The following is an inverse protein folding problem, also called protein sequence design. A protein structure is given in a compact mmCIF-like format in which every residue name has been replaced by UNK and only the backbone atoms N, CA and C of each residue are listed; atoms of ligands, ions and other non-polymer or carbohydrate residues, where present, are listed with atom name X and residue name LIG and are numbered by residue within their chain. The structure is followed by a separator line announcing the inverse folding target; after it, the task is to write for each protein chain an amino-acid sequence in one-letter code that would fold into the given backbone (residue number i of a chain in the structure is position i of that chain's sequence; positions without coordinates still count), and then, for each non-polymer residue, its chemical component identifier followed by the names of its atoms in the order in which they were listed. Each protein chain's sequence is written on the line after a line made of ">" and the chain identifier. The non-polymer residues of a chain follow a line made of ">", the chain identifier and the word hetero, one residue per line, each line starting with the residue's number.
data_IF_217484208552
#
_entry.id   IF_217484208552
#
_cell.length_a   1.000
_cell.length_b   1.000
_cell.length_c   1.000
_cell.angle_alpha   90.00
_cell.angle_beta   90.00
_cell.angle_gamma   90.00
#
_symmetry.space_group_name_H-M   'P 1'
#
loop_
_entity.id
_entity.type
_entity.pdbx_description
1 polymer ?
#
# COMPACT_ATOMS: atom_id res chain seq x y z
N UNK A 1 3.39 14.38 -11.07
CA UNK A 1 2.78 12.94 -10.64
C UNK A 1 4.13 13.25 -9.23
N UNK A 2 5.73 12.65 -9.50
CA UNK A 2 6.62 12.61 -8.15
C UNK A 2 6.58 13.57 -7.46
N UNK A 3 6.08 14.63 -7.86
CA UNK A 3 5.95 16.13 -6.97
C UNK A 3 4.91 15.56 -5.86
N UNK A 4 3.38 15.26 -6.51
CA UNK A 4 2.25 15.22 -5.67
C UNK A 4 2.35 13.92 -4.24
N UNK A 5 3.23 12.99 -5.37
CA UNK A 5 3.50 12.08 -4.08
C UNK A 5 4.43 12.61 -3.06
N UNK A 6 5.37 13.59 -3.04
CA UNK A 6 6.10 14.64 -2.37
C UNK A 6 4.73 14.89 -1.51
N UNK A 7 4.08 15.75 -1.51
CA UNK A 7 3.06 16.91 -1.12
C UNK A 7 2.44 15.80 -0.28
N UNK A 8 1.84 14.69 -0.85
CA UNK A 8 0.95 13.61 -0.39
C UNK A 8 1.45 12.85 0.86
N UNK A 9 2.91 13.15 0.97
CA UNK A 9 3.85 11.99 2.00
C UNK A 9 3.08 11.80 3.39
N UNK A 10 2.79 13.05 3.86
CA UNK A 10 1.95 13.00 5.47
C UNK A 10 1.01 12.59 5.28
N UNK A 11 0.02 12.56 4.38
CA UNK A 11 -1.34 11.81 4.33
C UNK A 11 -0.82 10.19 4.24
N UNK A 12 0.08 10.00 3.34
CA UNK A 12 0.26 8.43 2.70
C UNK A 12 0.90 7.66 4.24
N UNK A 13 1.62 8.85 5.29
CA UNK A 13 2.32 8.26 6.61
C UNK A 13 1.05 8.03 7.38
N UNK A 14 -0.13 8.72 7.52
CA UNK A 14 -1.39 9.04 8.03
C UNK A 14 -2.20 7.58 8.10
N UNK A 15 -2.30 7.13 6.73
CA UNK A 15 -3.10 6.23 6.20
C UNK A 15 -2.56 4.85 6.68
N UNK A 16 -1.04 5.00 6.39
CA UNK A 16 0.25 3.85 7.36
C UNK A 16 -0.33 3.53 8.34
N UNK A 17 -0.64 4.46 9.76
CA UNK A 17 -0.76 4.84 10.81
C UNK A 17 -2.36 3.90 11.05
N UNK A 18 -3.10 4.52 10.58
CA UNK A 18 -4.62 3.97 10.26
C UNK A 18 -4.64 2.64 10.22
N UNK A 19 -3.78 2.01 9.03
CA UNK A 19 -4.12 0.84 8.68
C UNK A 19 -3.35 -0.41 9.78
N UNK A 20 -1.91 0.39 10.31
CA UNK A 20 -1.00 -1.05 11.75
C UNK A 20 -2.37 -0.47 13.05
N UNK A 21 -2.84 0.29 12.86
CA UNK A 21 -3.73 0.29 13.97
C UNK A 21 -4.96 -0.59 14.30
N UNK A 22 -5.07 -0.66 12.99
CA UNK A 22 -6.35 -1.67 12.92
C UNK A 22 -5.86 -2.99 12.88
N UNK A 23 -5.02 -3.07 12.21
CA UNK A 23 -4.26 -4.33 12.24
C UNK A 23 -4.01 -5.07 13.81
N UNK A 24 -3.64 -4.05 15.04
CA UNK A 24 -2.93 -4.05 16.10
C UNK A 24 -4.54 -4.07 17.07
N UNK A 25 -5.57 -3.79 16.55
CA UNK A 25 -6.92 -3.60 16.88
C UNK A 25 -7.47 -5.15 16.86
N UNK A 26 -7.65 -5.74 15.48
CA UNK A 26 -8.08 -7.10 15.25
C UNK A 26 -7.41 -8.02 16.01
N UNK A 27 -6.52 -7.86 16.84
CA UNK A 27 -5.67 -8.90 18.04
C UNK A 27 -6.20 -9.08 19.00
N UNK A 28 -7.24 -8.15 19.41
CA UNK A 28 -7.92 -7.88 20.25
C UNK A 28 -9.21 -8.15 20.50
N UNK A 29 -9.68 -9.27 20.70
CA UNK A 29 -11.16 -9.44 20.32
C UNK A 29 -12.48 -8.29 20.89
N UNK A 30 -11.87 -7.63 22.11
CA UNK A 30 -12.64 -6.56 22.48
C UNK A 30 -12.42 -5.33 21.90
N UNK A 31 -12.03 -5.42 21.24
CA UNK A 31 -12.10 -4.08 20.54
C UNK A 31 -12.72 -3.75 19.21
N UNK A 32 -13.91 -4.59 18.91
CA UNK A 32 -14.85 -4.22 18.16
C UNK A 32 -15.47 -3.19 17.09
N UNK A 33 -15.70 -2.30 18.81
CA UNK A 33 -15.78 -0.84 18.25
C UNK A 33 -14.78 0.34 18.07
N UNK A 34 -13.63 -0.12 18.59
CA UNK A 34 -12.04 0.48 17.86
C UNK A 34 -12.21 -0.08 16.40
N UNK A 35 -12.03 -1.15 16.12
CA UNK A 35 -11.82 -1.49 14.78
C UNK A 35 -12.43 -0.74 13.81
N UNK A 36 -14.00 -0.48 14.23
CA UNK A 36 -14.82 0.23 13.33
C UNK A 36 -14.58 1.60 13.34
N UNK A 37 -14.56 1.95 14.57
CA UNK A 37 -13.78 3.42 14.28
C UNK A 37 -12.75 4.42 13.24
N UNK A 38 -11.64 3.41 13.22
CA UNK A 38 -10.50 2.83 12.43
C UNK A 38 -11.04 3.04 11.42
N UNK A 39 -11.92 2.03 10.52
CA UNK A 39 -12.14 1.55 9.61
C UNK A 39 -12.97 2.78 9.12
N UNK A 40 -13.81 3.22 9.76
CA UNK A 40 -14.32 4.62 9.24
C UNK A 40 -13.75 5.70 9.09
N UNK A 41 -12.75 6.08 9.85
CA UNK A 41 -11.98 7.06 9.49
C UNK A 41 -11.01 7.12 8.48
N UNK A 42 -10.45 5.53 8.04
CA UNK A 42 -9.48 5.57 6.90
C UNK A 42 -10.30 6.15 5.92
N UNK A 43 -12.03 4.91 5.97
CA UNK A 43 -12.53 5.33 4.31
C UNK A 43 -12.37 7.17 4.49
N UNK A 44 -12.47 7.65 5.33
CA UNK A 44 -12.76 8.95 5.12
C UNK A 44 -11.82 10.10 4.75
N UNK A 45 -10.84 9.42 4.98
CA UNK A 45 -9.60 10.20 4.72
C UNK A 45 -9.09 9.41 3.04
N UNK A 46 -9.33 8.37 2.91
CA UNK A 46 -9.72 7.70 1.60
C UNK A 46 -10.32 8.49 0.44
N UNK A 47 -11.29 8.79 1.02
CA UNK A 47 -12.55 9.77 0.10
C UNK A 47 -12.82 10.97 -0.07
N UNK A 48 -11.52 11.49 0.76
CA UNK A 48 -11.27 13.10 0.82
C UNK A 48 -10.51 13.75 -0.42
N UNK A 49 -8.71 12.04 -0.89
CA UNK A 49 -8.72 12.60 -1.70
C UNK A 49 -9.02 12.89 -3.22
N UNK A 50 -8.52 13.83 -4.02
CA UNK A 50 -8.68 13.72 -5.61
C UNK A 50 -8.76 12.88 -6.05
N UNK A 51 -9.31 12.21 -7.49
CA UNK A 51 -8.49 11.12 -8.00
C UNK A 51 -7.43 10.98 -8.22
N UNK A 52 -6.58 11.96 -8.61
CA UNK A 52 -5.03 12.59 -9.01
C UNK A 52 -4.15 12.14 -8.21
N UNK A 53 -5.07 12.50 -6.77
CA UNK A 53 -4.43 11.90 -5.29
C UNK A 53 -4.13 10.46 -5.06
N UNK A 54 -5.12 9.79 -5.07
CA UNK A 54 -5.91 8.30 -5.29
C UNK A 54 -4.86 7.76 -6.35
N UNK A 55 -4.74 8.37 -7.66
CA UNK A 55 -3.70 7.80 -8.52
C UNK A 55 -2.15 7.41 -8.45
N UNK A 56 -1.84 8.33 -7.46
CA UNK A 56 -0.24 8.28 -7.18
C UNK A 56 -0.18 7.95 -5.55
N UNK A 57 -1.04 7.88 -4.81
CA UNK A 57 -1.47 6.88 -3.61
C UNK A 57 -1.05 5.30 -4.01
N UNK A 58 -2.30 4.64 -4.99
CA UNK A 58 -2.02 3.21 -5.68
C UNK A 58 -0.82 3.64 -6.49
N UNK A 59 -0.34 4.10 -6.98
CA UNK A 59 0.57 3.95 -7.93
C UNK A 59 2.09 3.95 -7.29
N UNK A 60 2.29 4.59 -5.72
CA UNK A 60 2.89 4.34 -4.46
C UNK A 60 2.96 2.89 -4.33
N UNK A 61 1.26 2.59 -3.79
CA UNK A 61 1.65 0.98 -3.45
C UNK A 61 1.95 -0.12 -4.33
N UNK A 62 1.48 -0.13 -5.82
CA UNK A 62 2.20 -0.95 -6.64
C UNK A 62 4.05 -0.66 -6.67
N UNK A 63 4.12 0.11 -6.54
CA UNK A 63 5.69 0.36 -6.55
C UNK A 63 6.58 -0.36 -5.67
N UNK A 64 5.89 -0.28 -4.44
CA UNK A 64 6.00 -1.12 -3.04
C UNK A 64 5.58 -2.53 -3.35
N UNK A 65 4.84 -2.82 -3.67
CA UNK A 65 4.54 -4.49 -4.17
C UNK A 65 5.17 -4.80 -5.48
N UNK A 66 5.87 -4.19 -6.23
CA UNK A 66 6.12 -5.05 -7.18
C UNK A 66 8.21 -4.54 -7.42
N UNK A 67 8.44 -3.79 -7.10
CA UNK A 67 9.66 -3.62 -7.17
C UNK A 67 10.56 -4.53 -6.09
N UNK A 68 9.97 -5.85 -5.42
CA UNK A 68 10.49 -6.42 -4.90
C UNK A 68 10.79 -7.71 -5.35
N UNK A 69 11.85 -8.68 -5.10
CA UNK A 69 11.48 -10.21 -5.38
C UNK A 69 10.76 -11.04 -4.67
N UNK A 70 10.17 -11.71 -5.11
CA UNK A 70 9.25 -12.89 -4.27
C UNK A 70 10.19 -14.38 -4.46
N UNK A 71 10.37 -14.69 -3.47
CA UNK A 71 10.81 -16.39 -3.61
C UNK A 71 10.12 -17.37 -2.71
N UNK A 72 9.44 -18.03 -3.70
CA UNK A 72 8.21 -18.77 -3.48
C UNK A 72 8.80 -20.55 -2.78
N UNK A 73 8.53 -20.71 -1.67
CA UNK A 73 9.09 -22.03 -1.20
C UNK A 73 7.99 -22.96 -1.34
N UNK A 74 7.58 -23.56 -2.50
CA UNK A 74 6.43 -25.20 -2.35
C UNK A 74 7.31 -26.02 -1.30
N UNK A 75 6.60 -26.54 -0.83
CA UNK A 75 6.69 -27.74 0.00
C UNK A 75 7.87 -28.08 0.35
N UNK A 76 8.48 -27.11 1.11
CA UNK A 76 9.56 -27.30 1.97
C UNK A 76 9.59 -27.79 2.87
N UNK A 77 10.74 -28.68 3.81
CA UNK A 77 10.75 -29.54 4.81
C UNK A 77 10.83 -28.71 6.23
N UNK A 78 10.67 -27.37 5.84
CA UNK A 78 10.77 -26.60 6.73
C UNK A 78 9.15 -26.45 7.03
N UNK A 79 8.32 -26.44 6.64
CA UNK A 79 6.94 -26.02 6.61
C UNK A 79 6.12 -26.85 7.17
N UNK A 80 6.56 -26.75 8.49
CA UNK A 80 5.43 -27.39 9.51
C UNK A 80 3.73 -27.15 8.88
N UNK A 81 3.57 -25.45 8.40
CA UNK A 81 2.81 -24.49 8.55
C UNK A 81 2.26 -24.22 7.03
N UNK A 82 2.70 -24.86 5.83
CA UNK A 82 1.99 -24.91 4.60
C UNK A 82 3.40 -23.47 3.40
N UNK A 83 3.31 -23.25 2.30
CA UNK A 83 3.61 -22.71 1.42
C UNK A 83 4.36 -21.30 1.80
N UNK A 84 5.51 -20.65 2.10
CA UNK A 84 5.68 -19.72 2.61
C UNK A 84 6.81 -18.64 1.39
N UNK A 85 6.43 -17.47 1.59
CA UNK A 85 7.00 -16.79 0.43
C UNK A 85 8.76 -15.53 1.34
N UNK A 86 9.54 -15.46 0.65
CA UNK A 86 10.55 -14.99 0.98
C UNK A 86 10.70 -13.78 0.27
N UNK A 87 11.35 -12.25 0.88
CA UNK A 87 11.02 -11.08 0.23
C UNK A 87 12.45 -11.24 -0.10
N UNK A 88 12.87 -10.64 -1.50
CA UNK A 88 14.47 -10.57 -1.83
C UNK A 88 14.45 -9.20 -2.39
N UNK A 89 15.20 -8.10 -1.99
CA UNK A 89 15.59 -6.59 -2.08
C UNK A 89 16.11 -7.18 -3.75
N UNK A 90 15.61 -6.84 -5.01
CA UNK A 90 16.68 -6.30 -5.91
C UNK A 90 16.58 -5.07 -6.45
N UNK A 91 17.94 -5.38 -7.10
CA UNK A 91 18.33 -3.99 -7.73
C UNK A 91 17.21 -2.80 -8.43
N UNK A 92 16.99 -1.53 -8.13
CA UNK A 92 16.09 -1.10 -8.83
C UNK A 92 16.89 -0.17 -9.96
N UNK A 93 16.60 -0.55 -11.08
CA UNK A 93 17.52 0.19 -12.39
C UNK A 93 16.44 1.56 -12.78
N UNK A 94 14.90 1.77 -12.42
CA UNK A 94 14.32 3.02 -12.55
C UNK A 94 14.55 4.00 -11.73
N UNK A 95 14.86 5.23 -11.93
CA UNK A 95 14.65 6.18 -11.16
C UNK A 95 13.19 6.20 -11.06
N UNK A 96 12.96 7.52 -9.64
CA UNK A 96 11.37 7.87 -8.86
C UNK A 96 10.84 8.22 -9.96
N UNK A 97 11.06 9.04 -10.96
CA UNK A 97 9.94 9.10 -12.21
C UNK A 97 9.40 8.56 -13.10
N UNK A 98 10.26 7.72 -13.53
CA UNK A 98 10.44 6.15 -14.23
C UNK A 98 9.28 5.46 -13.70
N UNK A 99 9.56 5.07 -12.47
CA UNK A 99 8.88 4.29 -11.71
C UNK A 99 7.04 4.51 -11.49
N UNK A 100 7.44 6.07 -11.23
CA UNK A 100 5.63 6.48 -11.27
C UNK A 100 4.71 6.57 -12.48
N UNK A 101 5.98 6.77 -13.66
CA UNK A 101 5.53 6.59 -14.85
C UNK A 101 5.15 5.20 -15.48
N UNK A 102 6.10 3.99 -14.86
CA UNK A 102 5.45 2.55 -15.61
C UNK A 102 4.47 2.55 -14.61
N UNK A 103 4.12 2.67 -12.95
CA UNK A 103 3.03 1.74 -12.48
C UNK A 103 1.71 2.98 -12.40
N UNK A 104 1.68 3.92 -12.85
CA UNK A 104 0.85 4.84 -13.13
C UNK A 104 -0.10 4.49 -14.46
N UNK A 105 0.92 3.96 -15.85
CA UNK A 105 0.37 3.26 -16.71
C UNK A 105 -0.90 2.70 -16.61
N UNK A 106 -0.90 1.57 -15.58
CA UNK A 106 -2.08 0.73 -15.57
C UNK A 106 -3.63 1.07 -14.48
N UNK A 107 -3.36 2.43 -14.03
CA UNK A 107 -4.14 3.37 -13.16
C UNK A 107 -4.71 4.47 -14.00
N UNK A 108 -4.37 5.02 -15.04
CA UNK A 108 -4.76 6.17 -15.79
C UNK A 108 -6.47 5.53 -15.75
N UNK A 109 -6.61 4.94 -16.67
CA UNK A 109 -7.75 5.00 -17.15
C UNK A 109 -9.16 4.45 -15.48
N UNK A 110 -8.79 4.39 -14.58
CA UNK A 110 -9.53 4.00 -12.77
C UNK A 110 -10.46 5.18 -12.67
N UNK A 111 -12.12 5.14 -12.48
CA UNK A 111 -12.44 5.97 -11.68
C UNK A 111 -11.82 6.63 -10.51
N UNK A 112 -12.17 7.91 -9.94
CA UNK A 112 -12.10 8.13 -8.71
C UNK A 112 -12.24 6.87 -7.52
N UNK A 113 -13.31 6.71 -7.61
CA UNK A 113 -14.48 5.12 -6.79
C UNK A 113 -13.61 3.94 -6.78
N UNK A 114 -13.17 3.37 -8.21
CA UNK A 114 -12.25 2.29 -8.69
C UNK A 114 -10.76 2.72 -8.06
N UNK A 115 -10.65 4.00 -7.86
CA UNK A 115 -9.01 3.97 -6.65
C UNK A 115 -8.80 3.76 -5.33
N UNK A 116 -10.17 4.19 -5.06
CA UNK A 116 -10.51 4.51 -3.63
C UNK A 116 -10.83 3.63 -3.04
N UNK A 117 -12.19 2.59 -3.62
CA UNK A 117 -12.21 1.35 -3.42
C UNK A 117 -10.92 0.30 -3.29
N UNK A 118 -10.00 0.59 -4.86
CA UNK A 118 -9.01 -0.60 -4.57
C UNK A 118 -7.97 0.23 -3.52
N UNK A 119 -7.73 1.07 -3.05
CA UNK A 119 -6.79 1.75 -1.22
C UNK A 119 -7.95 0.98 -0.39
N UNK A 120 -8.95 0.84 -0.04
CA UNK A 120 -9.94 0.40 0.64
C UNK A 120 -9.58 -1.17 1.10
N UNK A 121 -9.81 -1.53 -0.62
CA UNK A 121 -9.93 -3.39 -0.16
C UNK A 121 -8.40 -4.37 0.22
N UNK A 122 -7.60 -3.55 -0.30
CA UNK A 122 -6.05 -4.19 0.07
C UNK A 122 -5.94 -4.28 1.71
N UNK A 123 -5.31 -5.56 1.49
CA UNK A 123 -5.38 -5.94 3.47
C UNK A 123 -3.74 -5.63 3.41
N UNK A 124 -2.57 -5.01 2.43
CA UNK A 124 -1.16 -4.98 2.67
C UNK A 124 -1.03 -3.32 2.59
N UNK A 125 -2.21 -1.98 2.67
CA UNK A 125 -1.97 -1.00 1.99
C UNK A 125 -0.87 -0.61 3.08
N UNK A 126 -0.55 -0.79 4.25
CA UNK A 126 0.65 -0.22 5.09
C UNK A 126 1.85 -0.59 4.82
N UNK A 127 1.92 -2.27 4.27
CA UNK A 127 3.57 -2.73 4.07
C UNK A 127 4.04 -2.14 2.51
N UNK A 128 2.96 -1.81 1.72
CA UNK A 128 3.14 -1.42 0.44
C UNK A 128 3.43 -0.07 -0.01
N UNK A 129 2.60 0.78 0.90
CA UNK A 129 2.54 1.83 1.07
C UNK A 129 3.77 2.53 1.88
N UNK A 130 4.43 1.90 2.60
CA UNK A 130 5.38 2.03 3.39
C UNK A 130 7.00 1.53 2.73
N UNK A 131 6.83 0.43 1.98
CA UNK A 131 7.93 0.76 1.17
C UNK A 131 8.30 1.63 -0.01
N UNK A 132 7.11 1.22 -0.64
CA UNK A 132 6.77 2.39 -1.93
C UNK A 132 7.30 4.05 -1.54
N UNK A 133 7.21 4.65 -0.82
CA UNK A 133 7.41 5.51 0.30
C UNK A 133 8.85 5.62 -0.10
N UNK A 134 9.75 4.56 0.30
CA UNK A 134 11.12 4.19 1.19
C UNK A 134 12.09 4.34 -0.08
N UNK A 135 11.05 3.75 -1.35
CA UNK A 135 12.01 3.55 -2.53
C UNK A 135 11.86 4.86 -3.53
N UNK A 136 10.85 5.55 -3.60
CA UNK A 136 10.62 7.08 -3.83
C UNK A 136 11.46 7.53 -3.51
N UNK A 137 11.90 7.82 -1.86
CA UNK A 137 12.55 8.31 -1.08
C UNK A 137 11.63 9.68 -0.51
N UNK A 138 10.79 9.36 0.13
CA UNK A 138 9.80 10.59 0.30
C UNK A 138 9.01 10.07 2.09
#
# INVERSE_FOLDING_TARGET
>A
MYLLAKQLAGSMRALVTIENEIVEAKRRPEAEQDVLALEKERSTLIRSFTRSELLVIQTVMNIGQSERGYRFYANSERSEHGDHYEIIHLPIELNEHELMQKYSYYLVHKTERELADGIEYYTAVSEQLKEGMAILKI
#
